data_IF_948470644624
#
_entry.id   IF_948470644624
#
_cell.length_a   1.000
_cell.length_b   1.000
_cell.length_c   1.000
_cell.angle_alpha   90.00
_cell.angle_beta   90.00
_cell.angle_gamma   90.00
#
_symmetry.space_group_name_H-M   'P 1'
#
loop_
_entity.id
_entity.type
_entity.pdbx_description
1 polymer ?
#
# COMPACT_ATOMS: atom_id res chain seq x y z
N UNK A 1 0.20 20.62 2.59
CA UNK A 1 0.98 20.07 1.97
C UNK A 1 0.05 19.19 0.71
N UNK A 2 0.35 19.21 -0.26
CA UNK A 2 -0.23 18.37 -1.72
C UNK A 2 -0.23 16.72 -0.87
N UNK A 3 0.55 16.29 -0.41
CA UNK A 3 0.30 15.01 0.04
C UNK A 3 -0.25 14.64 1.45
N UNK A 4 -0.42 15.54 2.57
CA UNK A 4 -1.64 15.69 2.82
C UNK A 4 -2.86 15.87 2.51
N UNK A 5 -3.38 16.74 1.56
CA UNK A 5 -4.55 16.69 0.63
C UNK A 5 -4.80 15.81 -0.20
N UNK A 6 -3.88 14.99 -0.82
CA UNK A 6 -4.00 13.68 -1.57
C UNK A 6 -4.68 12.66 -0.24
N UNK A 7 -4.03 12.49 0.98
CA UNK A 7 -4.15 11.09 1.30
C UNK A 7 -5.99 11.69 2.28
N UNK A 8 -5.97 12.97 2.80
CA UNK A 8 -7.57 13.17 2.71
C UNK A 8 -8.53 12.81 1.57
N UNK A 9 -8.29 13.00 0.55
CA UNK A 9 -9.12 13.17 -0.65
C UNK A 9 -9.45 11.51 -0.81
N UNK A 10 -8.15 10.35 -0.91
CA UNK A 10 -8.19 9.35 -1.18
C UNK A 10 -9.22 8.55 0.37
N UNK A 11 -9.11 8.91 1.53
CA UNK A 11 -9.37 8.21 2.70
C UNK A 11 -11.13 8.79 2.34
N UNK A 12 -11.40 9.74 1.88
CA UNK A 12 -12.62 10.26 1.77
C UNK A 12 -13.44 9.24 0.41
N UNK A 13 -12.59 9.35 -0.32
CA UNK A 13 -13.37 8.32 -1.66
C UNK A 13 -13.55 7.05 -0.90
N UNK A 14 -12.59 6.33 0.06
CA UNK A 14 -12.83 4.92 0.29
C UNK A 14 -13.85 5.14 1.10
N UNK A 15 -13.82 6.24 2.01
CA UNK A 15 -15.35 6.38 3.27
C UNK A 15 -15.41 4.86 3.87
N UNK A 16 -14.59 4.11 3.86
CA UNK A 16 -14.87 2.94 5.20
C UNK A 16 -14.41 3.66 6.68
N UNK A 17 -15.25 3.08 7.53
CA UNK A 17 -15.22 3.56 8.70
C UNK A 17 -13.79 2.65 9.53
N UNK A 18 -12.96 3.47 10.10
CA UNK A 18 -12.14 2.67 11.31
C UNK A 18 -10.95 1.94 10.16
N UNK A 19 -10.36 3.13 9.43
CA UNK A 19 -9.34 3.18 8.23
C UNK A 19 -8.40 4.60 8.25
N UNK A 20 -7.43 4.19 7.61
CA UNK A 20 -6.18 5.20 7.38
C UNK A 20 -5.73 5.55 6.03
N UNK A 21 -5.29 6.30 5.88
CA UNK A 21 -3.92 6.14 4.61
C UNK A 21 -3.25 6.99 4.73
N UNK A 22 -1.45 6.29 4.97
CA UNK A 22 -0.44 7.06 4.41
C UNK A 22 -0.12 7.42 3.38
N UNK A 23 0.68 8.57 3.17
CA UNK A 23 1.36 8.54 2.01
C UNK A 23 2.61 9.29 2.86
N UNK A 24 3.52 8.53 1.82
CA UNK A 24 5.42 8.29 2.84
C UNK A 24 6.35 9.52 1.08
N UNK A 25 6.64 10.11 1.40
CA UNK A 25 7.88 11.00 0.77
C UNK A 25 8.80 10.68 1.23
N UNK A 26 10.37 10.39 0.36
CA UNK A 26 11.44 10.12 0.41
C UNK A 26 11.44 8.95 1.54
N UNK A 27 10.91 7.65 1.32
CA UNK A 27 10.97 6.36 1.94
C UNK A 27 10.24 5.59 1.22
N UNK A 28 10.43 4.20 0.94
CA UNK A 28 9.82 3.20 0.48
C UNK A 28 8.54 2.85 2.19
N UNK A 29 7.35 2.19 1.79
CA UNK A 29 6.62 1.59 2.77
C UNK A 29 7.39 0.95 3.30
N UNK A 30 8.16 0.05 3.28
CA UNK A 30 9.12 -1.22 3.76
C UNK A 30 9.90 -0.63 4.89
N UNK A 31 10.49 0.42 4.55
CA UNK A 31 11.48 1.07 5.55
C UNK A 31 10.36 1.82 7.02
N UNK A 32 9.71 1.88 7.26
CA UNK A 32 8.92 2.54 8.38
C UNK A 32 7.63 1.76 8.74
N UNK A 33 7.29 0.01 7.80
CA UNK A 33 6.20 -0.66 7.96
C UNK A 33 6.27 -1.42 9.24
N UNK A 34 7.34 -1.57 10.31
CA UNK A 34 7.37 -2.14 11.13
C UNK A 34 6.88 -1.33 12.43
N UNK A 35 7.21 -0.52 12.08
CA UNK A 35 7.00 1.12 13.09
C UNK A 35 5.47 1.09 13.29
N UNK A 36 4.90 1.30 12.09
CA UNK A 36 3.55 1.44 12.10
C UNK A 36 2.56 0.21 12.49
N UNK A 37 2.87 -1.14 12.43
CA UNK A 37 2.66 -2.87 12.69
C UNK A 37 2.49 -2.37 13.97
N UNK A 38 3.89 -1.52 14.64
CA UNK A 38 3.52 -1.70 16.38
C UNK A 38 2.76 -0.68 17.22
N UNK A 39 2.33 0.36 16.25
CA UNK A 39 1.07 0.66 16.83
C UNK A 39 -0.18 0.11 17.43
N UNK A 40 -0.49 0.43 18.81
CA UNK A 40 -1.52 0.14 19.29
C UNK A 40 -2.72 -0.30 18.61
N UNK A 41 -3.05 0.92 17.91
CA UNK A 41 -4.50 1.30 17.57
C UNK A 41 -4.74 0.38 15.76
N UNK A 42 -3.53 -0.11 15.52
CA UNK A 42 -3.29 -0.57 14.25
C UNK A 42 -3.39 -2.17 14.23
N UNK A 43 -4.84 -2.55 14.01
CA UNK A 43 -5.34 -4.12 13.75
C UNK A 43 -4.38 -4.82 12.68
N UNK A 44 -4.39 -3.92 11.51
CA UNK A 44 -3.96 -4.42 10.42
C UNK A 44 -3.57 -3.99 9.40
N UNK A 45 -2.50 -3.94 8.18
CA UNK A 45 -2.54 -3.40 7.19
C UNK A 45 -2.94 -4.24 5.50
N UNK A 46 -3.93 -3.25 5.29
CA UNK A 46 -4.31 -4.17 3.97
C UNK A 46 -3.15 -3.86 2.95
N UNK A 47 -2.59 -2.68 2.30
CA UNK A 47 -1.59 -2.55 1.89
C UNK A 47 -0.26 -1.79 2.24
N UNK A 48 1.02 -1.71 1.69
CA UNK A 48 1.58 -1.01 1.74
C UNK A 48 2.84 -1.07 0.70
N UNK A 49 3.16 0.06 -0.61
CA UNK A 49 3.50 -0.40 -1.50
C UNK A 49 3.67 1.03 -1.95
N UNK A 50 4.65 0.83 -3.02
CA UNK A 50 4.74 2.43 -3.61
C UNK A 50 4.66 2.47 -5.40
N UNK A 51 3.28 1.33 -5.58
CA UNK A 51 2.89 0.83 -6.65
C UNK A 51 1.32 1.66 -6.74
N UNK A 52 1.05 2.13 -7.89
CA UNK A 52 0.00 2.31 -8.18
C UNK A 52 -1.03 0.94 -7.43
N UNK A 53 -2.48 1.60 -6.64
CA UNK A 53 -3.21 0.62 -6.07
C UNK A 53 -4.68 0.96 -7.32
N UNK A 54 -5.31 0.19 -6.48
CA UNK A 54 -7.04 0.15 -6.51
C UNK A 54 -7.75 -0.28 -5.39
N UNK A 55 -8.64 0.55 -4.56
CA UNK A 55 -8.73 -0.13 -3.09
C UNK A 55 -10.72 -0.83 -3.61
N UNK A 56 -10.46 -1.56 -3.32
CA UNK A 56 -12.04 -2.43 -3.88
C UNK A 56 -13.21 -2.56 -2.26
N UNK A 57 -14.12 -1.41 -2.37
CA UNK A 57 -14.89 -1.60 -1.43
C UNK A 57 -15.97 -1.98 -1.46
N UNK A 58 -16.96 -2.38 -0.62
CA UNK A 58 -18.05 -3.23 -0.69
C UNK A 58 -18.45 -2.04 0.36
N UNK A 59 -19.93 -1.68 -0.29
CA UNK A 59 -21.01 -1.15 0.29
C UNK A 59 -22.63 -1.60 0.63
N UNK A 60 -22.89 -1.58 1.76
CA UNK A 60 -24.66 -2.07 2.58
C UNK A 60 -25.13 -0.74 2.70
N UNK A 61 -26.67 -0.98 3.57
CA UNK A 61 -26.89 -0.09 4.29
C UNK A 61 -26.32 0.29 5.90
N UNK A 62 -25.53 -0.64 5.99
CA UNK A 62 -24.78 -0.58 7.26
C UNK A 62 -23.36 0.61 7.01
N UNK A 63 -22.97 0.47 5.81
CA UNK A 63 -21.78 1.18 5.83
C UNK A 63 -21.22 0.72 4.75
N UNK A 64 -19.48 0.99 4.48
CA UNK A 64 -18.44 0.59 3.60
C UNK A 64 -17.33 -0.43 4.08
N UNK A 65 -16.94 -1.17 3.93
CA UNK A 65 -15.84 -2.12 3.87
C UNK A 65 -14.70 -2.09 2.75
N UNK A 66 -13.77 -2.13 3.40
CA UNK A 66 -12.67 -2.62 2.33
C UNK A 66 -12.74 -4.08 1.82
N UNK A 67 -12.70 -4.64 0.79
CA UNK A 67 -12.48 -5.88 0.02
C UNK A 67 -11.68 -6.35 0.00
N UNK A 68 -10.27 -5.29 -0.36
CA UNK A 68 -8.86 -5.57 -0.72
C UNK A 68 -8.32 -4.63 -1.54
N UNK A 69 -7.13 -5.46 -1.82
CA UNK A 69 -6.56 -4.03 -2.78
C UNK A 69 -5.21 -4.40 -3.60
N UNK A 70 -5.84 -4.05 -4.82
CA UNK A 70 -4.84 -4.70 -6.26
C UNK A 70 -4.34 -3.72 -6.47
N UNK A 71 -2.56 -4.03 -5.80
CA UNK A 71 -1.28 -3.61 -6.03
C UNK A 71 -0.56 -3.70 -7.32
N UNK A 72 -0.44 -2.68 -8.00
CA UNK A 72 0.58 -2.39 -9.43
C UNK A 72 -0.73 -3.21 -10.32
N UNK A 73 0.01 -3.16 -11.34
CA UNK A 73 -0.35 -3.83 -12.78
C UNK A 73 -0.46 -4.95 -13.04
N UNK A 74 -1.38 -6.20 -13.63
CA UNK A 74 -1.23 -7.28 -13.65
C UNK A 74 0.10 -7.98 -14.33
N UNK A 75 0.83 -8.82 -13.89
CA UNK A 75 1.76 -9.73 -14.49
C UNK A 75 1.54 -9.84 -15.84
N UNK A 76 2.65 -9.73 -16.67
CA UNK A 76 2.90 -9.49 -18.34
C UNK A 76 2.94 -11.10 -18.56
N UNK A 77 3.61 -12.13 -17.85
CA UNK A 77 3.84 -13.55 -17.77
C UNK A 77 4.61 -14.25 -16.78
N UNK A 78 5.41 -14.89 -17.34
CA UNK A 78 6.23 -15.47 -16.57
C UNK A 78 7.66 -14.77 -16.36
N UNK A 79 8.00 -14.46 -15.32
CA UNK A 79 9.31 -13.59 -15.05
C UNK A 79 10.15 -14.08 -16.08
N UNK A 80 11.53 -14.11 -16.69
CA UNK A 80 12.70 -14.01 -16.82
C UNK A 80 13.64 -13.71 -15.99
N UNK A 81 14.75 -14.78 -15.87
CA UNK A 81 16.01 -14.61 -15.26
C UNK A 81 15.97 -13.34 -15.02
N UNK A 82 16.57 -12.51 -16.12
CA UNK A 82 16.77 -10.85 -16.33
C UNK A 82 16.27 -10.11 -15.25
N UNK A 83 14.32 -10.72 -15.39
CA UNK A 83 13.57 -9.57 -14.34
C UNK A 83 13.59 -10.15 -12.78
N UNK A 84 14.00 -11.03 -12.40
CA UNK A 84 14.34 -12.27 -11.72
C UNK A 84 15.39 -11.30 -10.32
N UNK A 85 16.48 -10.68 -11.42
CA UNK A 85 17.78 -10.35 -10.67
C UNK A 85 17.29 -9.04 -11.04
N UNK A 86 16.25 -8.13 -11.57
CA UNK A 86 16.21 -6.84 -11.47
C UNK A 86 15.63 -6.65 -10.39
N UNK A 87 14.59 -7.29 -9.88
CA UNK A 87 13.67 -7.61 -8.70
C UNK A 87 14.47 -7.51 -7.65
N UNK A 88 15.75 -8.42 -7.50
CA UNK A 88 16.30 -8.38 -6.26
C UNK A 88 17.08 -7.05 -5.68
N UNK A 89 17.65 -7.02 -6.76
CA UNK A 89 18.97 -5.81 -6.87
C UNK A 89 17.98 -4.66 -6.29
N UNK A 90 16.41 -4.03 -6.91
CA UNK A 90 15.96 -3.24 -6.28
C UNK A 90 15.37 -3.58 -4.77
N UNK A 91 14.94 -4.66 -4.37
CA UNK A 91 15.15 -4.98 -3.39
C UNK A 91 15.62 -4.87 -2.54
N UNK A 92 17.30 -5.19 -2.71
CA UNK A 92 18.41 -4.90 -1.83
C UNK A 92 18.49 -3.35 -1.56
N UNK A 93 18.73 -2.12 -3.32
CA UNK A 93 18.54 -0.78 -2.51
C UNK A 93 17.45 -0.43 -1.87
N UNK A 94 16.74 -0.90 -1.91
CA UNK A 94 15.63 0.05 -0.72
C UNK A 94 15.27 -0.70 0.45
N UNK A 95 16.46 -1.81 1.05
CA UNK A 95 16.80 -2.06 2.25
C UNK A 95 15.50 -2.91 2.57
N UNK A 96 15.07 -3.94 1.38
CA UNK A 96 14.22 -4.98 2.22
C UNK A 96 14.50 -6.41 2.20
N UNK A 97 15.81 -6.45 1.35
CA UNK A 97 16.54 -7.06 1.79
C UNK A 97 17.62 -6.96 2.14
N UNK A 98 19.12 -8.00 2.50
CA UNK A 98 20.13 -7.90 2.99
C UNK A 98 21.56 -8.45 1.56
#
# INVERSE_FOLDING_TARGET
SSLKEIAIRNAGNIAAGHTFVILIKEAFPVNVLNSIKACPEVCSIYCATANPVQVIVAETELGRGIMGVIDGYSPKGVETEKDIQNRRQFLRKIGYKL
#
